data_IF_128794724136
#
_entry.id   IF_128794724136
#
_cell.length_a   1.000
_cell.length_b   1.000
_cell.length_c   1.000
_cell.angle_alpha   90.00
_cell.angle_beta   90.00
_cell.angle_gamma   90.00
#
_symmetry.space_group_name_H-M   'P 1'
#
loop_
_entity.id
_entity.type
_entity.pdbx_description
1 polymer ?
#
# COMPACT_ATOMS: atom_id res chain seq x y z
N UNK A 1 26.95 7.27 25.98
CA UNK A 1 26.83 7.17 25.55
C UNK A 1 26.66 7.44 24.76
N UNK A 2 26.52 7.55 24.87
CA UNK A 2 25.79 7.44 23.99
C UNK A 2 25.04 7.23 23.13
N UNK A 3 25.47 7.21 23.49
CA UNK A 3 24.81 7.43 22.38
C UNK A 3 24.26 6.68 21.63
N UNK A 4 23.87 6.75 22.19
CA UNK A 4 23.49 6.47 20.93
C UNK A 4 23.50 6.85 19.95
N UNK A 5 23.36 6.84 20.20
CA UNK A 5 23.23 6.93 19.52
C UNK A 5 22.83 6.78 18.25
N UNK A 6 23.09 7.12 18.81
CA UNK A 6 21.96 7.27 17.80
C UNK A 6 21.92 6.82 16.40
N UNK A 7 22.37 5.52 15.97
CA UNK A 7 21.41 5.39 15.22
C UNK A 7 19.89 5.35 14.62
N UNK A 8 19.79 6.51 13.99
CA UNK A 8 18.18 6.66 13.44
C UNK A 8 17.29 5.64 12.89
N UNK A 9 16.35 4.90 13.38
CA UNK A 9 15.41 4.33 12.19
C UNK A 9 14.91 5.57 11.35
N UNK A 10 15.28 5.60 10.08
CA UNK A 10 14.00 6.26 9.24
C UNK A 10 12.89 6.97 9.77
N UNK A 11 12.40 8.25 9.87
CA UNK A 11 10.67 8.09 10.37
C UNK A 11 9.71 7.44 9.36
N UNK A 12 8.67 6.59 10.03
CA UNK A 12 7.99 5.87 9.19
C UNK A 12 6.86 7.20 8.61
N UNK A 13 6.14 6.99 7.53
CA UNK A 13 5.14 7.50 7.13
C UNK A 13 4.06 7.36 6.79
N UNK A 14 3.12 7.96 6.79
CA UNK A 14 1.51 7.54 6.56
C UNK A 14 1.52 7.44 5.17
N UNK A 15 1.08 6.75 4.43
CA UNK A 15 0.67 6.04 3.19
C UNK A 15 -1.19 5.88 3.52
N UNK A 16 -1.13 6.76 2.76
CA UNK A 16 -2.69 6.16 2.40
C UNK A 16 -3.18 5.44 1.02
N UNK A 17 -3.90 4.65 1.34
CA UNK A 17 -4.10 3.66 -0.06
C UNK A 17 -5.80 3.90 -0.15
N UNK A 18 -5.74 3.83 -1.42
CA UNK A 18 -7.14 4.04 -1.90
C UNK A 18 -7.66 3.40 -3.00
N UNK A 19 -8.76 3.22 -2.91
CA UNK A 19 -9.70 2.46 -4.06
C UNK A 19 -10.89 2.67 -4.12
N UNK A 20 -11.39 3.15 -5.78
CA UNK A 20 -12.80 3.66 -5.85
C UNK A 20 -13.22 2.31 -6.41
N UNK A 21 -14.62 1.66 -6.30
CA UNK A 21 -15.24 0.65 -6.42
C UNK A 21 -16.73 0.74 -6.03
N UNK A 22 -17.51 -0.52 -6.33
CA UNK A 22 -18.84 -0.37 -6.32
C UNK A 22 -18.70 -0.26 -4.87
N UNK A 23 -19.82 0.25 -4.05
CA UNK A 23 -20.26 -0.29 -2.70
C UNK A 23 -19.96 -1.73 -2.36
N UNK A 24 -19.71 -1.76 -0.95
CA UNK A 24 -19.88 -3.47 -0.63
C UNK A 24 -19.01 -4.38 -0.74
N UNK A 25 -17.83 -4.20 -1.44
CA UNK A 25 -16.70 -5.02 -1.60
C UNK A 25 -15.72 -4.89 -0.30
N UNK A 26 -15.06 -6.26 -0.39
CA UNK A 26 -14.39 -6.52 0.54
C UNK A 26 -12.45 -6.02 0.19
N UNK A 27 -12.30 -4.95 0.36
CA UNK A 27 -10.68 -4.57 -0.24
C UNK A 27 -9.71 -4.43 0.56
N UNK A 28 -8.55 -4.82 0.04
CA UNK A 28 -7.15 -5.04 0.88
C UNK A 28 -6.36 -4.60 -0.25
N UNK A 29 -5.22 -4.08 0.89
CA UNK A 29 -3.84 -3.79 -0.06
C UNK A 29 -3.09 -4.94 0.18
N UNK A 30 -2.20 -5.30 -0.64
CA UNK A 30 -1.00 -6.31 -0.36
C UNK A 30 0.15 -6.25 -0.98
N UNK A 31 1.63 -6.01 -0.58
CA UNK A 31 2.49 -5.89 -1.16
C UNK A 31 3.43 -6.45 -0.21
N UNK A 32 4.56 -6.27 -0.93
CA UNK A 32 6.65 -6.28 0.05
C UNK A 32 6.12 -6.02 1.10
N UNK A 33 5.33 -5.05 1.45
CA UNK A 33 5.43 -4.34 3.17
C UNK A 33 4.71 -5.25 3.76
N UNK A 34 4.26 -6.18 3.37
CA UNK A 34 3.17 -7.46 4.44
C UNK A 34 3.23 -8.71 3.71
N UNK A 35 4.51 -8.90 3.03
CA UNK A 35 4.89 -9.97 2.95
C UNK A 35 3.74 -10.70 1.71
N UNK A 36 3.17 -9.70 0.61
CA UNK A 36 2.24 -10.21 -0.26
C UNK A 36 1.06 -10.69 0.87
N UNK A 37 0.80 -10.61 2.13
CA UNK A 37 -0.36 -11.19 2.57
C UNK A 37 -1.00 -9.99 2.80
N UNK A 38 -2.91 -9.81 2.50
CA UNK A 38 -3.92 -8.88 2.22
C UNK A 38 -4.37 -8.62 4.00
N UNK A 39 -3.49 -8.10 4.80
CA UNK A 39 -3.61 -7.55 6.07
C UNK A 39 -4.12 -6.62 6.36
N UNK A 40 -3.94 -5.83 5.04
CA UNK A 40 -4.15 -3.96 5.36
C UNK A 40 -6.23 -3.93 4.72
N UNK A 41 -6.83 -4.04 5.04
CA UNK A 41 -8.31 -3.66 5.05
C UNK A 41 -8.78 -2.63 4.59
N UNK A 42 -8.85 -2.14 4.19
CA UNK A 42 -9.72 -0.71 3.27
C UNK A 42 -10.97 -0.67 3.84
N UNK A 43 -11.44 0.67 3.59
CA UNK A 43 -12.78 0.73 4.30
C UNK A 43 -13.34 1.84 3.01
N UNK A 44 -14.59 1.85 3.70
CA UNK A 44 -16.02 2.90 2.74
C UNK A 44 -16.63 3.08 3.69
N UNK A 45 -15.79 4.11 4.34
CA UNK A 45 -16.63 4.75 5.31
C UNK A 45 -18.35 5.41 5.21
N UNK A 46 -17.62 6.03 4.34
CA UNK A 46 -19.09 6.96 3.66
C UNK A 46 -20.16 5.84 2.89
N UNK A 47 -20.04 4.41 2.41
CA UNK A 47 -20.56 3.24 2.05
C UNK A 47 -20.94 4.33 0.48
N UNK A 48 -19.62 4.89 0.05
CA UNK A 48 -19.76 5.38 -1.54
C UNK A 48 -18.80 4.69 -2.49
N UNK A 49 -18.43 3.79 -1.98
CA UNK A 49 -17.60 3.28 -2.77
C UNK A 49 -16.11 3.41 -3.24
N UNK A 50 -15.32 4.47 -1.71
CA UNK A 50 -14.24 5.27 -1.55
C UNK A 50 -13.52 4.21 -0.43
N UNK A 51 -12.89 3.81 -0.59
CA UNK A 51 -12.36 2.51 0.14
C UNK A 51 -10.60 3.44 0.63
N UNK A 52 -10.39 3.12 1.98
CA UNK A 52 -8.81 3.91 2.35
C UNK A 52 -8.49 3.22 3.45
N UNK A 53 -7.05 2.99 3.63
CA UNK A 53 -6.40 2.53 4.38
C UNK A 53 -5.21 3.54 4.54
N UNK A 54 -4.92 3.46 5.96
CA UNK A 54 -3.69 4.59 6.10
C UNK A 54 -2.37 3.53 6.47
N UNK A 55 -1.39 3.39 5.94
CA UNK A 55 0.03 2.24 6.67
C UNK A 55 1.01 3.38 6.96
N UNK A 56 1.80 2.99 7.72
CA UNK A 56 3.17 3.40 8.24
C UNK A 56 4.14 2.51 7.70
N UNK A 57 5.01 3.10 6.31
CA UNK A 57 5.97 2.56 5.90
C UNK A 57 7.07 3.26 5.59
N UNK A 58 8.02 2.50 6.31
CA UNK A 58 9.61 3.51 5.85
C UNK A 58 10.07 4.04 4.71
N UNK A 59 11.15 5.26 4.47
CA UNK A 59 11.25 5.33 3.23
C UNK A 59 11.37 4.74 2.55
N UNK A 60 10.89 4.46 1.24
CA UNK A 60 11.80 3.03 0.22
C UNK A 60 10.86 2.83 -0.91
N UNK A 61 11.05 2.13 -1.93
CA UNK A 61 10.25 1.39 -2.42
C UNK A 61 9.29 0.18 -2.11
N UNK A 62 8.16 0.47 -3.01
CA UNK A 62 7.27 -0.72 -2.66
C UNK A 62 6.42 -0.94 -3.58
N UNK A 63 5.95 -2.65 -3.62
CA UNK A 63 5.11 -2.82 -5.06
C UNK A 63 4.05 -3.10 -3.96
N UNK A 64 2.68 -3.34 -4.80
CA UNK A 64 1.32 -3.84 -3.97
C UNK A 64 0.56 -4.03 -5.22
N UNK A 65 -0.36 -4.46 -4.75
CA UNK A 65 -2.01 -4.61 -5.19
C UNK A 65 -3.12 -4.99 -4.16
N UNK A 66 -4.01 -4.54 -4.94
CA UNK A 66 -5.44 -4.45 -3.98
C UNK A 66 -5.98 -5.62 -4.34
N UNK A 67 -6.82 -6.18 -3.39
CA UNK A 67 -7.10 -7.68 -3.63
C UNK A 67 -8.77 -7.13 -3.28
N UNK A 68 -9.74 -7.37 -4.12
CA UNK A 68 -10.88 -7.22 -4.14
C UNK A 68 -12.37 -8.11 -3.94
N UNK A 69 -12.61 -8.62 -3.02
CA UNK A 69 -13.66 -10.09 -3.07
C UNK A 69 -12.51 -11.04 -3.53
N UNK A 70 -11.50 -11.05 -3.00
CA UNK A 70 -10.74 -12.03 -3.42
C UNK A 70 -9.89 -12.37 -5.02
N UNK A 71 -10.15 -10.78 -5.48
CA UNK A 71 -9.02 -10.91 -6.57
C UNK A 71 -8.24 -9.70 -7.13
N UNK A 72 -7.34 -10.35 -7.07
CA UNK A 72 -5.81 -9.36 -7.34
C UNK A 72 -5.90 -8.41 -8.63
N UNK A 73 -5.99 -7.22 -7.84
CA UNK A 73 -5.82 -6.08 -9.16
C UNK A 73 -5.10 -5.15 -9.07
N UNK A 74 -4.45 -4.34 -10.54
CA UNK A 74 -3.89 -3.29 -10.22
C UNK A 74 -4.32 -2.14 -9.95
N UNK A 75 -3.50 -1.21 -9.19
CA UNK A 75 -4.31 0.22 -9.07
C UNK A 75 -3.58 1.32 -10.36
N UNK A 76 -4.86 0.99 -10.78
CA UNK A 76 -5.34 1.79 -11.98
C UNK A 76 -5.09 3.37 -11.92
N UNK A 77 -5.65 3.69 -10.92
CA UNK A 77 -5.23 5.05 -10.55
C UNK A 77 -3.55 5.74 -10.57
N UNK A 78 -2.71 4.75 -9.94
CA UNK A 78 -1.22 4.70 -10.48
C UNK A 78 -0.84 4.56 -11.56
N UNK A 79 -0.10 5.88 -11.82
CA UNK A 79 0.62 5.40 -13.38
C UNK A 79 2.16 4.74 -13.31
N UNK A 80 2.77 4.52 -12.08
CA UNK A 80 3.64 3.46 -11.49
C UNK A 80 3.72 2.12 -11.46
N UNK A 81 3.87 1.12 -12.26
CA UNK A 81 3.66 -0.25 -12.08
C UNK A 81 4.91 -1.03 -12.33
N UNK A 82 5.49 -2.18 -12.65
CA UNK A 82 6.53 -3.09 -12.86
C UNK A 82 6.09 -3.95 -13.35
N UNK A 83 6.71 -5.26 -14.14
CA UNK A 83 6.23 -6.29 -14.25
C UNK A 83 6.71 -7.03 -12.84
N UNK A 84 5.72 -8.54 -13.02
CA UNK A 84 6.34 -9.22 -11.87
C UNK A 84 6.69 -10.64 -12.42
N UNK A 85 6.91 -11.43 -11.80
CA UNK A 85 7.44 -13.04 -12.03
C UNK A 85 6.21 -13.99 -12.80
N UNK A 86 5.04 -13.28 -12.36
CA UNK A 86 3.74 -13.73 -12.54
C UNK A 86 3.46 -13.55 -14.39
N UNK A 87 3.96 -12.79 -14.77
CA UNK A 87 3.14 -12.07 -16.20
C UNK A 87 2.08 -11.23 -15.93
N UNK A 88 2.16 -10.60 -14.59
CA UNK A 88 1.32 -9.46 -14.40
C UNK A 88 2.36 -8.68 -13.86
N UNK A 89 1.25 -7.14 -13.52
CA UNK A 89 1.98 -6.04 -13.35
C UNK A 89 1.72 -5.91 -11.83
N UNK A 90 2.66 -4.92 -11.33
CA UNK A 90 2.40 -4.75 -9.99
C UNK A 90 2.49 -3.07 -9.76
N UNK A 91 2.12 -2.30 -8.95
CA UNK A 91 1.90 -0.81 -8.67
C UNK A 91 3.23 -0.68 -7.81
N UNK A 92 3.93 0.51 -8.53
CA UNK A 92 4.73 0.94 -7.53
C UNK A 92 4.78 2.19 -6.84
N UNK A 93 5.16 2.00 -5.44
CA UNK A 93 5.05 3.33 -4.45
C UNK A 93 6.53 3.66 -4.21
N UNK A 94 6.37 4.88 -3.90
CA UNK A 94 7.67 5.32 -3.49
C UNK A 94 7.19 6.44 -2.27
N UNK A 95 8.27 6.19 -1.19
CA UNK A 95 7.83 6.74 -0.09
C UNK A 95 9.06 7.76 0.11
N UNK A 96 9.28 8.79 0.33
CA UNK A 96 10.55 9.90 0.58
C UNK A 96 10.80 9.89 2.25
N UNK A 97 11.96 9.97 2.03
CA UNK A 97 12.43 10.31 3.52
C UNK A 97 12.49 12.10 3.85
N UNK A 98 12.29 12.54 2.67
CA UNK A 98 12.25 14.11 3.40
C UNK A 98 10.56 14.68 3.64
N UNK A 99 10.58 15.84 4.63
CA UNK A 99 9.26 16.35 5.08
C UNK A 99 8.47 15.52 4.55
#
# INVERSE_FOLDING_TARGET
>A
MMAKKSVKKPARRSVTFKLEDAPGRQVFVAGCFSDWQPKHRLTDREGRGVYTVRVLLAPGEYQYKFVVDGEWRLDSANPNFVPNDFGTLNSLLRVTADK
#
